data_IF_078798903086
#
_entry.id   IF_078798903086
#
_cell.length_a   1.000
_cell.length_b   1.000
_cell.length_c   1.000
_cell.angle_alpha   90.00
_cell.angle_beta   90.00
_cell.angle_gamma   90.00
#
_symmetry.space_group_name_H-M   'P 1'
#
loop_
_entity.id
_entity.type
_entity.pdbx_description
1 polymer ?
#
# COMPACT_ATOMS: atom_id res chain seq x y z
N UNK A 1 -0.87 -11.90 -9.01
CA UNK A 1 -0.67 -10.99 -9.27
C UNK A 1 -1.83 -9.77 -8.67
N UNK A 2 -1.47 -9.05 -7.90
CA UNK A 2 -2.50 -7.96 -7.42
C UNK A 2 -2.94 -7.11 -8.33
N UNK A 3 -3.80 -6.69 -9.37
CA UNK A 3 -4.48 -6.17 -9.84
C UNK A 3 -5.53 -5.72 -8.77
N UNK A 4 -5.48 -4.27 -8.03
CA UNK A 4 -6.55 -3.91 -7.09
C UNK A 4 -7.03 -3.33 -8.06
N UNK A 5 -8.19 -4.20 -8.67
CA UNK A 5 -9.20 -3.56 -9.67
C UNK A 5 -10.06 -2.75 -8.64
N UNK A 6 -10.40 -1.84 -8.47
CA UNK A 6 -11.31 -1.57 -7.37
C UNK A 6 -11.67 0.02 -8.85
N UNK A 7 -13.01 -0.58 -9.10
CA UNK A 7 -13.96 0.32 -9.94
C UNK A 7 -14.12 2.07 -9.71
N UNK A 8 -12.75 2.08 -9.28
CA UNK A 8 -12.44 3.97 -9.24
C UNK A 8 -12.05 3.96 -10.74
N UNK A 9 -13.29 4.52 -11.17
CA UNK A 9 -13.20 6.05 -12.32
C UNK A 9 -11.87 5.81 -12.78
N UNK A 10 -11.75 5.88 -14.59
CA UNK A 10 -10.84 6.11 -15.62
C UNK A 10 -10.00 6.81 -15.30
N UNK A 11 -9.32 7.15 -14.40
CA UNK A 11 -8.36 8.11 -13.92
C UNK A 11 -6.98 8.25 -15.04
N UNK A 12 -7.13 6.87 -15.52
CA UNK A 12 -5.74 5.81 -16.31
C UNK A 12 -4.44 6.20 -15.44
N UNK A 13 -4.70 6.29 -14.21
CA UNK A 13 -3.74 6.74 -12.98
C UNK A 13 -2.61 5.29 -12.90
N UNK A 14 -1.71 5.45 -12.77
CA UNK A 14 -0.57 4.14 -13.02
C UNK A 14 0.49 4.50 -11.70
N UNK A 15 0.69 3.55 -10.95
CA UNK A 15 1.74 3.60 -9.91
C UNK A 15 2.11 2.48 -10.09
N UNK A 16 3.58 2.56 -10.25
CA UNK A 16 4.78 1.53 -10.25
C UNK A 16 5.76 1.13 -9.18
N UNK A 17 5.96 0.10 -8.97
CA UNK A 17 6.54 -0.07 -7.82
C UNK A 17 8.23 0.51 -7.77
N UNK A 18 8.28 1.43 -6.96
CA UNK A 18 9.96 1.86 -7.05
C UNK A 18 11.15 1.47 -6.95
N UNK A 19 10.74 0.18 -6.11
CA UNK A 19 12.25 -0.92 -6.09
C UNK A 19 11.49 -2.26 -5.43
N UNK A 20 11.45 -3.17 -6.71
CA UNK A 20 11.66 -4.64 -6.26
C UNK A 20 12.10 -5.26 -5.38
N UNK A 21 11.82 -6.19 -4.35
CA UNK A 21 12.14 -6.89 -3.10
C UNK A 21 13.22 -8.27 -3.36
N UNK A 22 14.13 -8.33 -3.48
CA UNK A 22 14.78 -9.07 -3.11
C UNK A 22 15.15 -10.06 -4.93
N UNK A 23 14.67 -11.24 -4.64
CA UNK A 23 14.09 -11.98 -6.48
C UNK A 23 13.36 -11.04 -7.12
N UNK A 24 12.59 -10.74 -6.62
CA UNK A 24 11.72 -9.42 -7.15
C UNK A 24 12.29 -9.07 -8.09
N UNK A 25 13.68 -8.38 -8.12
CA UNK A 25 14.46 -7.75 -9.15
C UNK A 25 15.55 -8.47 -9.83
N UNK A 26 15.25 -9.66 -10.59
CA UNK A 26 15.42 -10.58 -11.36
C UNK A 26 14.35 -10.40 -12.70
N UNK A 27 12.90 -10.21 -12.07
CA UNK A 27 11.94 -10.25 -13.06
C UNK A 27 11.37 -9.18 -13.31
N UNK A 28 11.17 -7.64 -12.43
CA UNK A 28 10.99 -6.94 -12.29
C UNK A 28 11.75 -5.60 -12.89
N UNK A 29 11.31 -4.08 -13.10
CA UNK A 29 11.73 -3.20 -13.15
C UNK A 29 11.15 -2.21 -12.34
N UNK A 30 12.40 -1.20 -12.15
CA UNK A 30 11.96 0.07 -10.80
C UNK A 30 11.11 0.70 -11.41
N UNK A 31 9.85 1.45 -10.86
CA UNK A 31 8.91 2.92 -10.95
C UNK A 31 10.23 3.92 -10.75
N UNK A 32 9.68 5.29 -11.46
CA UNK A 32 10.31 6.41 -10.92
C UNK A 32 9.08 7.04 -9.99
N UNK A 33 9.70 8.36 -9.93
CA UNK A 33 8.72 9.40 -9.04
C UNK A 33 7.30 10.03 -9.92
N UNK A 34 7.95 9.50 -10.90
CA UNK A 34 6.56 10.19 -11.96
C UNK A 34 5.10 9.38 -11.72
N UNK A 35 5.51 8.31 -11.06
CA UNK A 35 4.19 6.81 -11.18
C UNK A 35 3.63 7.14 -9.39
N UNK A 36 4.35 8.22 -9.01
CA UNK A 36 3.47 8.16 -7.44
C UNK A 36 2.07 9.40 -7.38
N UNK A 37 1.16 8.75 -7.71
CA UNK A 37 -0.49 9.53 -7.97
C UNK A 37 -0.88 9.34 -6.79
N UNK A 38 -1.69 10.62 -6.37
CA UNK A 38 -2.80 10.73 -5.73
C UNK A 38 -3.92 10.88 -6.15
N UNK A 39 -4.71 9.86 -6.08
CA UNK A 39 -5.80 10.06 -7.43
C UNK A 39 -7.33 10.40 -6.45
N UNK A 40 -7.72 11.89 -6.75
CA UNK A 40 -8.95 12.32 -6.30
C UNK A 40 -10.45 11.71 -6.92
N UNK A 41 -11.03 10.89 -5.68
CA UNK A 41 -12.86 10.26 -6.30
C UNK A 41 -13.47 10.82 -5.74
N UNK A 42 -14.60 9.72 -6.01
CA UNK A 42 -16.05 10.81 -5.38
C UNK A 42 -16.00 10.58 -3.51
N UNK A 43 -14.68 9.23 -3.10
CA UNK A 43 -14.95 8.64 -1.97
C UNK A 43 -13.85 9.41 -1.07
N UNK A 44 -12.59 10.16 -1.35
CA UNK A 44 -11.95 11.08 -1.12
C UNK A 44 -10.69 10.76 -1.84
N UNK A 45 -9.76 10.87 -1.28
CA UNK A 45 -8.08 10.85 -2.66
C UNK A 45 -7.56 9.06 -2.16
N UNK A 46 -7.55 8.77 -3.32
CA UNK A 46 -6.73 7.31 -3.38
C UNK A 46 -5.30 7.60 -3.19
N UNK A 47 -4.38 7.07 -2.46
CA UNK A 47 -2.89 6.33 -2.32
C UNK A 47 -2.66 5.26 -2.48
N UNK A 48 -2.20 4.45 -3.44
CA UNK A 48 -0.78 3.08 -3.48
C UNK A 48 0.51 3.09 -2.44
N UNK A 49 0.72 1.98 -1.86
CA UNK A 49 1.94 1.82 -1.90
C UNK A 49 2.33 -0.50 -1.70
N UNK A 50 3.24 -0.66 -2.14
CA UNK A 50 2.86 -2.45 -3.06
C UNK A 50 4.22 -2.73 -2.05
N UNK A 51 3.37 -3.52 -1.26
CA UNK A 51 4.14 -4.47 -0.41
C UNK A 51 5.03 -3.38 0.43
N UNK A 52 6.70 -3.88 0.36
CA UNK A 52 7.48 -3.22 0.93
C UNK A 52 8.03 -1.66 0.89
N UNK A 53 7.03 -1.26 -0.32
CA UNK A 53 7.29 0.49 -0.03
C UNK A 53 6.42 0.77 1.04
N UNK A 54 5.36 0.20 1.44
CA UNK A 54 5.03 0.67 3.26
C UNK A 54 6.29 0.87 4.10
N UNK A 55 7.63 0.56 4.31
CA UNK A 55 8.19 0.16 4.88
C UNK A 55 9.30 2.13 4.21
N UNK A 56 9.41 2.20 3.30
CA UNK A 56 10.19 3.48 3.08
C UNK A 56 9.59 4.91 3.76
N UNK A 57 10.10 5.33 4.44
CA UNK A 57 9.52 6.95 5.20
C UNK A 57 9.20 7.74 4.14
N UNK A 58 9.62 8.27 3.27
CA UNK A 58 10.26 9.00 2.26
C UNK A 58 9.02 8.94 1.52
N UNK A 59 9.05 8.14 0.95
CA UNK A 59 8.04 7.26 0.14
C UNK A 59 6.33 8.07 0.75
N UNK A 60 6.09 7.37 2.01
CA UNK A 60 4.48 7.47 2.69
C UNK A 60 4.94 9.31 2.97
N UNK A 61 6.04 10.30 3.17
CA UNK A 61 5.73 11.71 3.61
C UNK A 61 5.19 12.32 2.61
N UNK A 62 5.97 11.72 1.30
CA UNK A 62 5.40 12.31 -0.11
C UNK A 62 4.31 11.94 -0.40
N UNK A 63 3.94 10.36 -0.28
CA UNK A 63 2.07 10.47 -0.58
C UNK A 63 1.23 11.41 0.97
N UNK A 64 1.57 11.43 1.63
CA UNK A 64 0.96 12.09 2.70
C UNK A 64 0.65 13.82 2.65
N UNK A 65 1.67 14.07 2.20
CA UNK A 65 2.00 15.55 1.81
C UNK A 65 1.25 15.83 0.42
N UNK A 66 0.49 14.67 -0.56
CA UNK A 66 -0.73 14.97 -1.74
C UNK A 66 -2.07 14.18 -0.89
N UNK A 67 -2.05 14.25 0.60
CA UNK A 67 -3.39 14.66 0.97
C UNK A 67 -3.95 13.04 0.96
N UNK A 68 -3.57 11.94 0.85
CA UNK A 68 -3.69 10.37 0.90
C UNK A 68 -4.76 10.52 1.84
N UNK A 69 -6.63 10.15 1.77
CA UNK A 69 -6.96 9.03 2.86
C UNK A 69 -7.45 8.31 2.74
N UNK A 70 -7.36 7.54 1.89
CA UNK A 70 -7.56 6.05 1.58
C UNK A 70 -6.30 5.33 0.99
N UNK A 71 -5.03 4.89 1.61
CA UNK A 71 -4.13 4.08 2.01
C UNK A 71 -4.44 2.51 1.29
N UNK A 72 -4.66 1.99 -0.11
CA UNK A 72 -4.15 1.23 -0.97
C UNK A 72 -2.82 0.33 -0.75
N UNK A 73 -2.54 -0.89 0.46
CA UNK A 73 -1.13 -1.73 0.60
C UNK A 73 -1.42 -3.04 0.14
N UNK A 74 -1.78 -3.29 -1.29
CA UNK A 74 -1.31 -4.55 -1.74
C UNK A 74 -0.08 -4.96 -1.23
N UNK A 75 -0.25 -6.30 -0.63
CA UNK A 75 1.24 -7.42 -0.16
C UNK A 75 0.75 -8.82 -0.60
N UNK A 76 2.07 -9.34 -0.92
CA UNK A 76 2.69 -10.99 -0.21
C UNK A 76 2.88 -11.24 1.20
N UNK A 77 2.98 -10.13 2.29
CA UNK A 77 3.32 -10.66 3.17
C UNK A 77 2.59 -10.87 4.63
N UNK A 78 2.23 -12.29 4.96
CA UNK A 78 1.56 -12.35 5.80
C UNK A 78 1.98 -12.78 7.24
N UNK A 79 3.21 -11.78 7.48
CA UNK A 79 3.93 -12.14 8.93
C UNK A 79 2.96 -11.30 9.80
N UNK A 80 3.14 -11.27 10.79
CA UNK A 80 2.73 -10.15 11.95
C UNK A 80 2.88 -8.45 12.10
N UNK A 81 4.07 -8.61 11.68
CA UNK A 81 4.74 -7.53 11.53
C UNK A 81 4.00 -6.88 10.33
N UNK A 82 3.80 -7.38 9.41
CA UNK A 82 3.10 -6.33 8.49
C UNK A 82 1.62 -5.77 9.39
N UNK A 83 1.15 -5.81 9.82
CA UNK A 83 -0.60 -5.88 10.83
C UNK A 83 0.55 -4.51 11.48
N UNK A 84 1.24 -4.80 12.47
CA UNK A 84 2.01 -3.58 13.11
C UNK A 84 1.98 -2.05 12.20
N UNK A 85 2.52 -2.52 11.03
CA UNK A 85 2.80 -1.70 10.04
C UNK A 85 1.93 -0.85 9.33
N UNK A 86 0.72 -1.66 9.18
CA UNK A 86 -0.28 -1.22 8.45
C UNK A 86 -1.24 -0.37 9.33
N UNK A 87 -1.20 -0.52 10.51
CA UNK A 87 -1.70 0.40 11.63
C UNK A 87 -0.66 1.78 12.22
N UNK A 88 0.67 1.18 12.39
CA UNK A 88 1.34 2.28 12.13
C UNK A 88 1.44 3.51 11.17
N UNK A 89 0.56 3.00 10.27
CA UNK A 89 0.98 3.57 8.54
C UNK A 89 -0.68 4.24 8.36
N UNK A 90 -1.89 3.55 9.54
CA UNK A 90 -2.96 4.30 9.66
C UNK A 90 -2.89 5.90 10.47
N UNK A 91 -2.04 5.25 11.36
CA UNK A 91 -1.91 6.35 12.88
C UNK A 91 -0.73 7.50 12.33
N UNK A 92 0.46 7.67 11.92
CA UNK A 92 0.80 8.41 11.14
C UNK A 92 0.51 9.02 10.19
N UNK A 93 -0.25 8.46 8.65
CA UNK A 93 -0.86 9.45 7.74
C UNK A 93 -2.24 9.95 8.01
N UNK A 94 -2.78 9.40 9.40
CA UNK A 94 -4.14 9.73 9.50
C UNK A 94 -4.99 9.51 7.99
N UNK A 95 -5.04 8.69 7.57
CA UNK A 95 -5.57 7.70 6.74
C UNK A 95 -6.11 6.53 7.24
N UNK A 96 -7.49 6.09 5.90
CA UNK A 96 -7.45 5.09 6.45
C UNK A 96 -6.91 3.88 5.82
N UNK A 97 -6.17 2.84 6.13
CA UNK A 97 -5.61 1.75 5.29
C UNK A 97 -6.19 0.63 5.11
N UNK A 98 -6.28 0.22 3.51
CA UNK A 98 -6.50 -1.07 3.23
C UNK A 98 -5.77 -1.77 2.79
N UNK A 99 -5.20 -3.31 3.42
CA UNK A 99 -4.40 -3.86 3.12
C UNK A 99 -4.78 -4.93 2.20
N UNK A 100 -4.92 -5.50 1.49
CA UNK A 100 -5.02 -6.72 0.67
C UNK A 100 -3.83 -7.92 0.81
N UNK A 101 -3.98 -9.17 1.12
CA UNK A 101 -3.12 -9.88 1.11
C UNK A 101 -4.02 -11.23 0.18
N UNK A 102 -3.13 -11.86 -0.30
CA UNK A 102 -3.43 -13.42 -1.01
C UNK A 102 -3.66 -14.63 0.12
N UNK A 103 -4.78 -15.31 0.02
CA UNK A 103 -4.49 -16.76 0.56
C UNK A 103 -3.77 -17.60 -0.55
N UNK A 104 -3.07 -18.11 -0.42
CA UNK A 104 -2.26 -19.45 -1.26
C UNK A 104 -1.57 -20.39 -0.73
N UNK A 105 -2.33 -21.58 -1.47
CA UNK A 105 -1.73 -22.73 -0.99
C UNK A 105 -0.56 -23.55 -2.15
N UNK A 106 -0.18 -24.36 -1.78
CA UNK A 106 0.85 -25.02 -2.58
C UNK A 106 -0.49 -25.95 -4.60
N UNK A 107 -1.46 -25.92 -3.41
CA UNK A 107 -2.46 -26.64 -4.92
C UNK A 107 -2.55 -25.52 -5.73
N UNK A 108 -2.50 -24.17 -5.74
CA UNK A 108 -3.15 -23.01 -6.39
C UNK A 108 -2.12 -22.52 -7.71
N UNK A 109 -0.69 -23.57 -6.91
CA UNK A 109 0.71 -23.15 -8.23
C UNK A 109 0.72 -24.34 -8.93
N UNK A 110 1.33 -24.14 -10.44
CA UNK A 110 1.55 -24.90 -11.28
C UNK A 110 2.11 -26.05 -10.69
N UNK A 111 2.05 -27.64 -11.31
CA UNK A 111 2.64 -28.90 -11.02
C UNK A 111 4.71 -28.71 -10.81
N UNK A 112 5.05 -27.82 -12.12
CA UNK A 112 6.54 -27.88 -12.16
C UNK A 112 7.25 -26.91 -11.16
N UNK A 113 6.58 -26.13 -9.87
CA UNK A 113 6.70 -24.95 -8.79
C UNK A 113 6.94 -25.67 -7.70
N UNK A 114 8.03 -25.75 -7.51
CA UNK A 114 8.23 -26.93 -5.86
C UNK A 114 8.64 -25.77 -4.88
N UNK A 115 7.63 -24.94 -3.71
CA UNK A 115 7.96 -24.37 -2.72
C UNK A 115 8.48 -24.99 -1.27
N UNK A 116 9.10 -24.29 -0.86
CA UNK A 116 10.14 -25.21 0.00
C UNK A 116 9.47 -25.61 1.07
N UNK A 117 8.17 -25.08 1.49
CA UNK A 117 7.37 -25.51 2.91
C UNK A 117 6.64 -27.19 2.50
N UNK A 118 6.62 -27.13 1.30
CA UNK A 118 6.17 -28.61 1.15
C UNK A 118 5.34 -28.57 -0.26
N UNK A 119 5.25 -29.64 -0.59
CA UNK A 119 4.55 -30.46 -1.93
C UNK A 119 3.02 -31.24 -1.53
N UNK A 120 2.31 -30.94 -0.69
CA UNK A 120 1.37 -31.84 0.03
C UNK A 120 0.12 -30.34 -0.57
N UNK A 121 -0.80 -30.66 -1.66
CA UNK A 121 -1.60 -30.01 -1.99
C UNK A 121 -2.44 -28.96 -0.90
N UNK A 122 -2.37 -28.96 0.10
CA UNK A 122 -3.62 -28.08 1.34
C UNK A 122 -2.12 -27.61 2.03
N UNK A 123 -0.91 -27.26 1.74
CA UNK A 123 0.22 -26.54 2.03
C UNK A 123 0.16 -24.73 2.18
N UNK A 124 -0.15 -24.14 2.82
CA UNK A 124 -0.35 -22.79 2.81
C UNK A 124 0.93 -22.26 2.60
N UNK A 125 0.87 -21.47 1.80
CA UNK A 125 2.21 -20.69 1.58
C UNK A 125 1.90 -19.25 1.43
N UNK A 126 0.86 -18.79 1.64
CA UNK A 126 0.66 -17.38 1.64
C UNK A 126 -0.70 -17.70 2.98
N UNK A 127 -0.84 -17.02 4.05
CA UNK A 127 -1.95 -17.18 5.11
C UNK A 127 -3.06 -15.93 5.23
N UNK A 128 -2.26 -14.98 3.69
CA UNK A 128 -3.40 -13.51 3.88
C UNK A 128 -3.16 -12.93 5.08
N UNK A 129 -4.41 -12.35 5.56
CA UNK A 129 -3.79 -11.09 6.69
C UNK A 129 -4.33 -9.63 6.11
N UNK A 130 -5.13 -9.65 5.36
CA UNK A 130 -6.27 -8.45 4.79
C UNK A 130 -6.93 -7.81 6.38
N UNK A 131 -6.91 -6.28 5.97
CA UNK A 131 -7.28 -5.72 7.00
C UNK A 131 -7.41 -4.70 6.50
N UNK A 132 -8.75 -4.16 7.54
CA UNK A 132 -9.17 -2.06 7.22
C UNK A 132 -8.76 -2.14 8.66
N UNK A 133 -8.04 -0.75 8.56
CA UNK A 133 -7.67 0.01 9.87
C UNK A 133 -8.23 1.82 9.73
N UNK A 134 -8.69 1.89 10.92
CA UNK A 134 -8.98 3.39 11.10
C UNK A 134 -7.69 4.48 11.05
N UNK A 135 -8.29 5.81 10.82
CA UNK A 135 -6.90 6.82 11.02
C UNK A 135 -6.44 7.27 12.30
N UNK A 136 -7.46 6.44 13.47
CA UNK A 136 -7.32 6.22 14.87
C UNK A 136 -6.36 4.93 15.05
N UNK A 137 -5.75 3.96 13.92
CA UNK A 137 -5.61 2.60 14.17
C UNK A 137 -5.81 1.43 14.50
N UNK A 138 -7.49 1.64 14.86
CA UNK A 138 -8.59 0.74 15.19
C UNK A 138 -8.87 -0.12 13.92
N UNK A 139 -8.51 -1.32 14.29
CA UNK A 139 -9.29 -2.85 13.06
C UNK A 139 -10.78 -2.37 12.57
N UNK A 140 -11.01 -2.07 11.67
CA UNK A 140 -12.75 -2.13 11.48
C UNK A 140 -13.03 -3.23 10.66
N UNK A 141 -12.04 -4.00 9.96
CA UNK A 141 -12.41 -5.73 9.28
C UNK A 141 -11.12 -6.17 9.46
N UNK A 142 -10.88 -7.11 9.52
CA UNK A 142 -9.88 -8.66 9.29
C UNK A 142 -9.05 -8.27 10.86
N UNK A 143 -7.88 -8.93 11.10
CA UNK A 143 -6.79 -9.41 10.00
C UNK A 143 -7.68 -10.66 9.41
N UNK A 144 -8.11 -11.25 8.15
CA UNK A 144 -8.59 -12.35 7.24
C UNK A 144 -7.28 -13.61 7.35
N UNK A 145 -7.12 -14.22 7.64
CA UNK A 145 -6.76 -15.57 7.69
C UNK A 145 -7.77 -17.15 7.33
N UNK A 146 -6.32 -17.89 6.98
CA UNK A 146 -7.23 -19.63 6.54
C UNK A 146 -7.95 -19.54 5.54
N UNK A 147 -8.19 -18.77 4.55
CA UNK A 147 -8.67 -19.08 3.54
C UNK A 147 -9.10 -17.32 2.77
N UNK A 148 -9.45 -17.73 1.70
CA UNK A 148 -10.20 -16.32 0.54
C UNK A 148 -11.12 -15.81 1.67
N UNK A 149 -11.61 -14.52 0.90
CA UNK A 149 -12.59 -13.78 1.44
C UNK A 149 -12.89 -12.32 1.05
N UNK A 150 -14.06 -11.73 1.49
CA UNK A 150 -14.18 -10.65 1.11
C UNK A 150 -14.27 -9.54 2.34
N UNK A 151 -13.56 -8.69 2.62
CA UNK A 151 -13.56 -7.80 3.67
C UNK A 151 -14.40 -6.38 3.37
N UNK A 152 -15.48 -6.06 4.38
CA UNK A 152 -16.46 -5.28 4.07
C UNK A 152 -16.31 -4.37 5.12
N UNK A 153 -15.69 -2.74 5.63
CA UNK A 153 -16.10 -2.09 6.45
C UNK A 153 -17.19 -0.70 6.02
N UNK A 154 -17.60 -0.01 7.09
CA UNK A 154 -18.09 1.17 6.71
C UNK A 154 -17.40 2.41 6.98
N UNK A 155 -16.23 3.36 6.50
CA UNK A 155 -15.70 4.41 6.64
C UNK A 155 -16.19 5.44 7.19
N UNK A 156 -15.99 6.28 8.31
CA UNK A 156 -16.74 7.46 8.66
C UNK A 156 -15.64 8.65 8.05
N UNK A 157 -15.73 9.14 6.88
CA UNK A 157 -14.77 10.17 6.73
C UNK A 157 -14.18 11.14 7.16
N UNK A 158 -15.59 11.70 8.52
CA UNK A 158 -15.43 12.71 8.96
C UNK A 158 -14.30 12.20 10.42
N UNK A 159 -13.74 11.00 10.16
CA UNK A 159 -12.64 10.22 11.28
C UNK A 159 -11.34 11.10 10.94
N UNK A 160 -11.30 11.49 9.52
CA UNK A 160 -10.30 12.28 8.62
C UNK A 160 -9.52 13.78 9.56
N UNK A 161 -10.87 14.22 9.38
CA UNK A 161 -10.47 15.20 9.93
C UNK A 161 -10.21 15.89 11.91
N UNK A 162 -10.92 14.77 12.49
CA UNK A 162 -10.94 14.42 13.65
C UNK A 162 -9.52 14.09 14.38
N UNK A 163 -9.03 13.26 13.16
CA UNK A 163 -7.73 12.30 13.65
C UNK A 163 -6.69 13.24 13.48
N UNK A 164 -6.56 14.24 12.58
CA UNK A 164 -5.58 15.54 12.31
C UNK A 164 -5.91 16.22 13.67
N UNK A 165 -6.51 16.66 14.52
CA UNK A 165 -6.67 17.60 15.58
C UNK A 165 -5.40 17.49 16.56
N UNK A 166 -4.94 16.09 16.91
CA UNK A 166 -3.72 15.65 17.92
C UNK A 166 -2.49 15.93 17.20
N UNK A 167 -2.31 15.34 16.07
CA UNK A 167 -1.45 15.01 15.06
C UNK A 167 -1.58 15.34 13.38
N UNK A 168 -1.05 15.90 12.95
CA UNK A 168 -0.78 16.20 11.43
C UNK A 168 0.44 15.94 11.04
N UNK A 169 0.68 15.11 10.31
CA UNK A 169 2.51 15.06 9.81
C UNK A 169 2.99 16.14 8.62
N UNK A 170 1.93 16.07 7.84
CA UNK A 170 2.29 17.19 6.97
C UNK A 170 1.79 18.64 7.09
N UNK A 171 0.93 18.73 8.26
CA UNK A 171 0.37 20.33 9.02
C UNK A 171 1.33 20.71 9.89
N UNK A 172 0.99 20.73 11.19
CA UNK A 172 0.90 21.42 12.10
C UNK A 172 2.76 20.89 13.11
N UNK A 173 2.94 19.08 12.52
CA UNK A 173 3.91 18.73 13.31
C UNK A 173 5.02 18.56 11.92
N UNK A 174 4.86 19.05 10.76
CA UNK A 174 5.87 19.22 9.99
C UNK A 174 6.95 19.82 9.96
N UNK A 175 6.85 21.00 10.98
CA UNK A 175 8.23 21.73 11.08
C UNK A 175 8.81 22.20 9.85
N UNK A 176 8.67 22.96 8.75
CA UNK A 176 9.30 23.06 7.91
C UNK A 176 10.25 24.13 7.72
N UNK A 177 10.68 24.69 9.05
CA UNK A 177 11.45 25.50 9.86
C UNK A 177 13.17 24.43 9.94
N UNK A 178 12.46 23.28 10.06
CA UNK A 178 13.54 22.34 9.79
C UNK A 178 14.14 21.48 9.42
N UNK A 179 12.88 20.76 8.45
CA UNK A 179 13.21 19.90 7.85
C UNK A 179 12.11 20.41 6.30
N UNK A 180 13.01 19.70 5.44
CA UNK A 180 12.38 19.90 4.14
C UNK A 180 12.79 18.40 3.15
N UNK A 181 11.85 18.29 2.33
CA UNK A 181 11.59 16.82 1.69
C UNK A 181 11.70 17.55 0.07
N UNK A 182 12.70 17.21 -0.74
CA UNK A 182 12.45 17.61 -1.94
C UNK A 182 12.30 16.20 -2.97
N UNK A 183 11.02 16.22 -3.87
CA UNK A 183 10.68 14.95 -4.41
C UNK A 183 11.16 14.97 -6.03
N UNK A 184 11.44 14.12 -6.83
CA UNK A 184 11.37 14.58 -8.11
C UNK A 184 11.08 13.60 -8.74
N UNK A 185 10.03 14.05 -8.90
CA UNK A 185 8.57 13.34 -10.11
C UNK A 185 8.96 13.39 -11.39
N UNK A 186 9.62 14.08 -11.73
CA UNK A 186 10.09 14.11 -13.52
C UNK A 186 9.86 12.59 -14.35
N UNK A 187 9.67 12.16 -15.29
CA UNK A 187 9.57 11.16 -15.77
C UNK A 187 11.48 10.30 -16.70
N UNK A 188 11.46 9.45 -16.08
CA UNK A 188 12.99 9.26 -15.79
C UNK A 188 12.70 8.50 -17.47
N UNK A 189 13.50 8.87 -19.04
CA UNK A 189 13.91 8.27 -20.00
C UNK A 189 15.08 7.88 -20.05
N UNK A 190 15.34 6.66 -20.44
CA UNK A 190 16.71 5.96 -21.35
C UNK A 190 17.64 7.18 -22.22
N UNK A 191 16.43 7.27 -23.26
CA UNK A 191 16.61 8.41 -24.34
C UNK A 191 15.72 9.57 -23.82
N UNK A 192 16.30 10.38 -23.51
CA UNK A 192 16.29 12.09 -23.66
C UNK A 192 16.69 12.62 -25.74
N UNK A 193 15.16 12.70 -26.85
CA UNK A 193 15.60 13.59 -27.74
C UNK A 193 15.42 15.38 -27.52
N UNK A 194 16.72 15.36 -27.76
CA UNK A 194 16.63 17.20 -28.44
C UNK A 194 16.26 17.36 -29.40
N UNK A 195 15.03 18.25 -29.14
CA UNK A 195 14.65 19.06 -30.67
C UNK A 195 15.60 20.35 -31.15
#
# INVERSE_FOLDING_TARGET
>A
MASIVSTVARSGALHRKLMPTAAERFLWGQGDGSTMPAVPTEIGVLGAAICWENYMPLFRQSMYSKGVEIWCAPTVDDRDQWQATMRHVALEGRCFVISANQYLTRGDLPDDVHPVQGEAPETVLIDGGSTVISPLGEILAGPLRGGEGVLVAELDLGDLDRSKFDFDANGHYARPDVFSLNVDESPKHTVVRQA
#
